data_IF_863163322185
#
_entry.id   IF_863163322185
#
_cell.length_a   1.000
_cell.length_b   1.000
_cell.length_c   1.000
_cell.angle_alpha   90.00
_cell.angle_beta   90.00
_cell.angle_gamma   90.00
#
_symmetry.space_group_name_H-M   'P 1'
#
loop_
_entity.id
_entity.type
_entity.pdbx_description
1 polymer ?
#
# COMPACT_ATOMS: atom_id res chain seq x y z
N UNK A 1 35.26 43.70 0.03
CA UNK A 1 35.55 42.57 -1.07
C UNK A 1 36.15 41.56 -0.38
N UNK A 2 35.37 40.05 -0.62
CA UNK A 2 34.40 39.50 -1.17
C UNK A 2 34.02 38.24 -0.24
N UNK A 3 32.55 37.85 -0.04
CA UNK A 3 31.49 37.17 0.12
C UNK A 3 31.96 35.90 -0.33
N UNK A 4 32.57 35.16 0.29
CA UNK A 4 32.74 33.73 -0.31
C UNK A 4 31.32 32.78 -0.06
N UNK A 5 30.48 32.14 -1.29
CA UNK A 5 29.14 31.11 -0.63
C UNK A 5 29.84 30.06 -1.24
N UNK A 6 29.72 29.16 -0.27
CA UNK A 6 30.36 27.75 -0.81
C UNK A 6 28.88 27.28 -1.55
N UNK A 7 28.39 27.04 -2.77
CA UNK A 7 27.69 26.70 -3.19
C UNK A 7 27.51 24.53 -2.90
N UNK A 8 26.51 24.20 -1.91
CA UNK A 8 26.46 22.70 -1.54
C UNK A 8 25.93 21.67 -2.69
N UNK A 9 26.47 21.20 -3.78
CA UNK A 9 26.12 20.10 -5.02
C UNK A 9 26.08 19.14 -4.47
N UNK A 10 24.50 18.77 -4.16
CA UNK A 10 23.87 17.44 -3.73
C UNK A 10 24.06 16.73 -5.33
N UNK A 11 24.35 15.52 -5.15
CA UNK A 11 24.62 14.85 -6.06
C UNK A 11 23.11 14.39 -6.94
N UNK A 12 23.33 14.98 -8.51
CA UNK A 12 22.09 14.37 -9.45
C UNK A 12 22.56 13.09 -9.79
N UNK A 13 21.51 12.07 -9.62
CA UNK A 13 21.41 10.46 -9.93
C UNK A 13 21.09 11.20 -11.04
N UNK A 14 21.67 10.65 -12.83
CA UNK A 14 20.92 10.28 -13.80
C UNK A 14 19.92 10.01 -14.45
N UNK A 15 18.74 10.57 -14.81
CA UNK A 15 17.73 10.18 -15.25
C UNK A 15 17.77 8.81 -15.97
N UNK A 16 17.28 7.79 -16.10
CA UNK A 16 17.03 6.59 -16.85
C UNK A 16 16.44 6.34 -17.99
N UNK A 17 17.18 6.19 -19.48
CA UNK A 17 16.43 6.06 -20.49
C UNK A 17 15.58 5.22 -20.88
N UNK A 18 14.24 6.44 -20.65
CA UNK A 18 13.14 6.06 -21.83
C UNK A 18 11.83 5.11 -21.58
N UNK A 19 12.37 4.40 -20.73
CA UNK A 19 10.84 4.01 -19.84
C UNK A 19 9.43 5.25 -18.92
N UNK A 20 8.26 4.34 -19.00
CA UNK A 20 7.27 5.12 -18.09
C UNK A 20 8.25 5.26 -16.37
N UNK A 21 8.36 6.59 -15.61
CA UNK A 21 9.01 6.25 -14.59
C UNK A 21 8.42 4.96 -13.73
N UNK A 22 9.46 4.29 -12.73
CA UNK A 22 8.92 3.36 -11.90
C UNK A 22 9.40 3.39 -10.82
N UNK A 23 8.71 2.76 -9.74
CA UNK A 23 8.97 2.73 -8.17
C UNK A 23 10.24 1.95 -8.03
N UNK A 24 11.09 2.60 -7.11
CA UNK A 24 12.44 2.10 -6.58
C UNK A 24 11.86 0.68 -5.87
N UNK A 25 11.07 0.72 -5.06
CA UNK A 25 10.31 -0.18 -4.17
C UNK A 25 8.77 0.39 -3.86
N UNK A 26 8.31 -1.27 -3.51
CA UNK A 26 7.18 -1.06 -2.95
C UNK A 26 7.00 -1.86 -1.79
N UNK A 27 6.83 -1.01 -0.90
CA UNK A 27 6.66 -1.09 0.97
C UNK A 27 4.70 -1.41 0.76
N UNK A 28 4.85 -2.72 1.78
CA UNK A 28 3.36 -3.39 1.57
C UNK A 28 3.35 -4.17 3.36
N UNK A 29 3.11 -2.75 4.26
CA UNK A 29 2.46 -3.05 5.77
C UNK A 29 1.60 -4.23 5.90
N UNK A 30 2.07 -5.21 6.34
CA UNK A 30 1.41 -6.31 6.65
C UNK A 30 1.43 -6.60 8.36
N UNK A 31 0.03 -6.68 8.78
CA UNK A 31 -0.37 -6.87 10.64
C UNK A 31 -0.47 -8.58 10.10
N UNK A 32 0.02 -8.83 11.69
CA UNK A 32 -0.59 -10.56 11.62
C UNK A 32 -1.72 -11.32 11.20
N UNK A 33 -1.21 -12.00 10.47
CA UNK A 33 -2.80 -12.65 9.84
C UNK A 33 -3.73 -13.29 10.68
N UNK A 34 -3.48 -13.56 11.82
CA UNK A 34 -4.69 -14.16 12.66
C UNK A 34 -5.99 -13.16 13.59
N UNK A 35 -5.03 -11.64 13.29
CA UNK A 35 -5.66 -10.72 14.24
C UNK A 35 -6.25 -9.81 12.63
N UNK A 36 -5.99 -10.12 11.31
CA UNK A 36 -7.18 -9.44 10.38
C UNK A 36 -8.61 -9.83 10.20
N UNK A 37 -8.92 -9.12 9.54
CA UNK A 37 -10.42 -9.00 8.85
C UNK A 37 -11.97 -9.08 9.87
N UNK A 38 -11.18 -8.69 11.53
CA UNK A 38 -12.55 -9.22 12.08
C UNK A 38 -13.34 -8.97 12.25
N UNK A 39 -14.12 -7.70 11.61
CA UNK A 39 -15.28 -7.36 10.97
C UNK A 39 -16.15 -8.28 10.28
N UNK A 40 -15.40 -9.09 9.58
CA UNK A 40 -15.91 -10.08 8.65
C UNK A 40 -16.01 -11.53 9.49
N UNK A 41 -16.09 -11.56 10.96
CA UNK A 41 -16.70 -12.79 11.58
C UNK A 41 -18.05 -13.06 11.57
N UNK A 42 -18.83 -12.31 11.38
CA UNK A 42 -20.17 -12.34 10.84
C UNK A 42 -20.37 -13.47 9.70
N UNK A 43 -19.81 -13.50 8.83
CA UNK A 43 -19.76 -14.10 7.47
C UNK A 43 -18.78 -14.97 6.75
N UNK A 44 -17.13 -15.05 7.87
CA UNK A 44 -15.98 -15.95 7.15
C UNK A 44 -15.40 -16.42 8.70
N UNK A 45 -15.59 -17.57 8.63
CA UNK A 45 -14.27 -18.62 9.96
C UNK A 45 -13.32 -17.74 10.14
N UNK A 46 -12.77 -17.90 11.52
CA UNK A 46 -11.16 -17.53 11.16
C UNK A 46 -10.28 -17.83 10.48
N UNK A 47 -10.21 -19.00 10.07
CA UNK A 47 -9.17 -19.62 8.79
C UNK A 47 -9.60 -18.92 7.28
N UNK A 48 -11.24 -18.90 7.26
CA UNK A 48 -11.31 -18.25 5.79
C UNK A 48 -10.92 -16.74 6.32
N UNK A 49 -10.97 -15.86 7.16
CA UNK A 49 -10.44 -14.47 6.95
C UNK A 49 -9.32 -14.32 7.18
N UNK A 50 -8.24 -15.83 7.72
CA UNK A 50 -6.84 -15.84 7.52
C UNK A 50 -5.98 -16.21 5.89
N UNK A 51 -7.32 -17.10 5.53
CA UNK A 51 -6.72 -17.11 4.15
C UNK A 51 -6.97 -16.13 3.40
N UNK A 52 -8.31 -15.19 3.43
CA UNK A 52 -8.49 -14.06 2.60
C UNK A 52 -7.57 -12.88 2.92
N UNK A 53 -7.00 -12.70 3.71
CA UNK A 53 -5.85 -11.79 4.33
C UNK A 53 -4.85 -12.11 3.88
N UNK A 54 -4.25 -13.61 3.51
CA UNK A 54 -3.11 -13.74 3.19
C UNK A 54 -2.99 -13.63 1.20
N UNK A 55 -4.29 -14.09 1.10
CA UNK A 55 -4.73 -14.03 -0.85
C UNK A 55 -4.48 -12.78 -1.32
N UNK A 56 -4.98 -11.76 -0.39
CA UNK A 56 -4.92 -10.15 -0.90
C UNK A 56 -3.42 -9.79 -1.05
N UNK A 57 -2.52 -10.15 0.74
CA UNK A 57 -1.79 -9.75 0.54
C UNK A 57 -0.66 -10.14 -0.61
N UNK A 58 -0.46 -11.37 -0.85
CA UNK A 58 0.21 -12.35 -1.97
C UNK A 58 -0.13 -11.54 -3.47
N UNK A 59 -1.39 -11.11 -3.40
CA UNK A 59 -1.98 -10.39 -4.60
C UNK A 59 -1.36 -8.92 -4.97
N UNK A 60 -1.42 -8.16 -3.52
CA UNK A 60 -0.23 -6.78 -3.78
C UNK A 60 1.08 -7.26 -3.76
N UNK A 61 1.38 -8.24 -3.08
CA UNK A 61 2.79 -8.71 -3.68
C UNK A 61 2.90 -8.51 -5.10
N UNK A 62 2.51 -9.18 -5.62
CA UNK A 62 2.70 -9.76 -7.12
C UNK A 62 2.33 -8.40 -7.96
N UNK A 63 1.26 -7.77 -7.57
CA UNK A 63 1.40 -6.40 -8.17
C UNK A 63 2.42 -5.32 -8.27
N UNK A 64 3.16 -5.63 -6.94
CA UNK A 64 4.50 -4.90 -6.96
C UNK A 64 5.66 -5.20 -7.79
N UNK A 65 5.54 -6.07 -8.63
CA UNK A 65 6.57 -6.44 -9.61
C UNK A 65 6.36 -5.66 -10.91
N UNK A 66 7.34 -4.84 -11.74
CA UNK A 66 8.84 -5.96 -11.65
C UNK A 66 9.96 -5.14 -10.51
N UNK A 67 8.87 -3.63 -9.58
CA UNK A 67 9.74 -3.84 -8.69
C UNK A 67 10.11 -4.01 -7.23
N UNK A 68 11.19 -4.37 -6.53
CA UNK A 68 11.29 -4.64 -5.48
C UNK A 68 10.04 -4.83 -4.56
N UNK A 69 9.94 -5.41 -3.49
CA UNK A 69 8.79 -5.62 -2.80
C UNK A 69 9.45 -6.01 -1.05
N UNK A 70 8.90 -4.82 -0.34
CA UNK A 70 9.23 -5.11 1.02
C UNK A 70 8.23 -5.50 1.72
N UNK A 71 7.82 -6.72 2.20
CA UNK A 71 6.90 -6.49 3.51
C UNK A 71 7.44 -6.10 4.61
N UNK A 72 6.74 -5.02 5.29
CA UNK A 72 7.15 -3.94 6.12
C UNK A 72 6.32 -4.69 7.68
N UNK A 73 6.82 -5.53 8.74
CA UNK A 73 6.25 -6.50 9.33
C UNK A 73 6.65 -6.59 10.73
N UNK A 74 5.97 -7.28 12.03
CA UNK A 74 6.49 -7.62 13.36
C UNK A 74 6.11 -8.65 13.37
N UNK A 75 5.44 -9.46 12.62
CA UNK A 75 5.33 -11.23 12.84
C UNK A 75 6.17 -12.05 12.06
N UNK A 76 6.55 -13.00 12.63
CA UNK A 76 7.60 -13.91 11.79
C UNK A 76 6.45 -14.90 10.91
N UNK A 77 5.48 -15.54 10.89
CA UNK A 77 4.43 -15.87 10.02
C UNK A 77 4.66 -14.81 9.18
N UNK A 78 4.22 -13.74 9.17
CA UNK A 78 4.12 -12.97 7.65
C UNK A 78 5.68 -12.93 7.42
N UNK A 79 6.60 -12.73 7.70
CA UNK A 79 8.02 -12.96 7.65
C UNK A 79 8.29 -13.79 6.10
N UNK A 80 7.66 -15.02 7.25
CA UNK A 80 8.14 -16.50 6.22
C UNK A 80 7.40 -16.14 4.93
N UNK A 81 5.79 -15.89 4.37
CA UNK A 81 4.93 -15.81 4.49
C UNK A 81 5.14 -14.76 3.05
N UNK A 82 6.17 -13.69 3.39
CA UNK A 82 6.69 -12.62 2.22
C UNK A 82 7.64 -13.40 1.39
N UNK A 83 8.61 -13.99 2.53
CA UNK A 83 10.00 -14.60 1.57
C UNK A 83 8.94 -15.54 0.83
N UNK A 84 8.47 -16.36 0.59
CA UNK A 84 8.12 -17.37 0.20
C UNK A 84 6.89 -16.72 -0.88
N UNK A 85 6.66 -15.49 -1.03
CA UNK A 85 5.97 -15.11 -2.24
C UNK A 85 7.26 -13.71 -2.97
N UNK A 86 8.59 -14.10 -2.99
CA UNK A 86 9.17 -13.49 -3.51
C UNK A 86 10.14 -12.36 -2.80
N UNK A 87 9.34 -11.57 -1.61
CA UNK A 87 9.12 -10.26 -1.06
C UNK A 87 10.03 -10.36 0.10
N UNK A 88 11.22 -9.10 -0.05
CA UNK A 88 12.04 -8.88 1.02
C UNK A 88 11.28 -8.69 2.52
N UNK A 89 12.23 -8.51 3.68
CA UNK A 89 11.08 -8.90 4.77
C UNK A 89 11.88 -7.07 5.68
N UNK A 90 11.35 -6.24 5.50
CA UNK A 90 11.18 -4.94 6.66
C UNK A 90 11.11 -4.92 7.77
N UNK A 91 12.09 -5.71 8.83
CA UNK A 91 11.62 -6.04 10.37
C UNK A 91 11.22 -4.74 10.90
N UNK A 92 10.32 -4.43 11.46
CA UNK A 92 9.63 -3.06 12.34
C UNK A 92 8.93 -3.40 13.44
N UNK A 93 9.39 -4.09 14.27
CA UNK A 93 8.64 -4.05 16.01
C UNK A 93 8.18 -3.05 16.51
N UNK A 94 7.59 -2.42 16.83
CA UNK A 94 6.07 -2.60 17.87
C UNK A 94 6.29 -0.82 17.61
N UNK A 95 6.25 -0.34 16.30
CA UNK A 95 6.17 1.16 16.04
C UNK A 95 5.06 1.57 15.42
N UNK A 96 3.97 0.20 15.14
CA UNK A 96 2.74 0.46 14.49
C UNK A 96 3.09 0.56 12.97
N UNK A 97 1.50 0.91 12.43
CA UNK A 97 1.41 0.78 10.93
C UNK A 97 2.08 2.44 10.66
N UNK A 98 2.31 3.37 11.53
CA UNK A 98 3.34 4.54 10.39
C UNK A 98 4.33 4.95 11.03
N UNK A 99 4.99 4.12 12.00
CA UNK A 99 6.05 4.16 12.50
C UNK A 99 7.13 3.73 11.61
N UNK A 100 6.37 2.28 11.51
CA UNK A 100 6.84 0.91 10.72
C UNK A 100 6.70 1.59 8.98
N UNK A 101 5.93 2.36 8.66
CA UNK A 101 6.03 2.73 7.09
C UNK A 101 7.45 3.88 7.20
N UNK A 102 7.41 4.73 8.03
CA UNK A 102 8.24 5.68 8.17
C UNK A 102 10.08 5.00 8.36
N UNK A 103 10.01 3.87 8.80
CA UNK A 103 10.92 3.11 9.10
C UNK A 103 11.48 2.62 7.89
N UNK A 104 10.66 2.07 7.44
CA UNK A 104 10.95 1.49 6.14
C UNK A 104 10.94 2.49 4.29
N UNK A 105 10.32 3.65 5.07
CA UNK A 105 10.95 4.91 3.96
C UNK A 105 12.57 5.03 4.21
N UNK A 106 12.80 5.16 5.58
CA UNK A 106 13.97 5.99 5.91
C UNK A 106 15.10 4.64 5.45
N UNK A 107 14.87 3.24 5.59
CA UNK A 107 15.69 2.77 5.04
C UNK A 107 15.98 2.39 3.23
N UNK A 108 14.71 2.47 2.79
CA UNK A 108 14.95 2.74 1.77
C UNK A 108 16.05 4.05 1.12
N UNK A 109 15.56 5.37 1.52
CA UNK A 109 16.50 6.15 1.31
C UNK A 109 18.09 5.86 1.63
N UNK A 110 18.20 5.49 2.80
CA UNK A 110 19.21 5.00 3.06
C UNK A 110 20.25 4.02 1.91
N UNK A 111 19.56 3.49 1.57
CA UNK A 111 19.73 2.35 0.43
C UNK A 111 19.98 3.02 -1.21
N UNK A 112 19.37 4.21 -1.12
CA UNK A 112 19.19 4.89 -2.44
C UNK A 112 18.56 4.58 -2.99
N UNK A 113 16.90 4.75 -2.68
CA UNK A 113 16.03 4.08 -3.67
C UNK A 113 15.30 5.72 -3.04
N UNK A 114 14.71 5.69 -4.70
CA UNK A 114 14.30 7.82 -4.97
C UNK A 114 12.92 7.47 -4.40
N UNK A 115 12.30 6.58 -5.35
CA UNK A 115 11.05 6.97 -5.69
C UNK A 115 10.33 5.57 -4.54
N UNK A 116 9.46 5.36 -4.16
CA UNK A 116 8.45 4.46 -3.06
C UNK A 116 7.25 4.36 -3.21
N UNK A 117 6.48 3.52 -3.30
CA UNK A 117 4.71 2.97 -3.09
C UNK A 117 4.68 2.50 -1.93
N UNK A 118 3.79 3.03 -1.03
CA UNK A 118 3.37 2.08 0.15
C UNK A 118 2.00 1.88 -0.49
N UNK A 119 1.75 0.64 -0.39
CA UNK A 119 0.42 0.07 -0.62
C UNK A 119 -0.10 -0.88 0.61
N UNK A 120 -1.41 -0.97 0.72
CA UNK A 120 -2.04 -1.67 1.62
C UNK A 120 -2.18 -3.37 1.04
N UNK A 121 -2.42 -4.50 2.16
CA UNK A 121 -2.12 -5.19 1.89
C UNK A 121 -3.49 -6.06 1.57
N UNK A 122 -4.61 -4.99 1.41
CA UNK A 122 -6.26 -5.94 1.55
C UNK A 122 -6.79 -5.46 0.18
N UNK A 123 -6.14 -4.64 -0.73
CA UNK A 123 -6.54 -4.61 -2.12
C UNK A 123 -6.40 -6.19 -3.04
N UNK A 124 -7.95 -6.36 -3.32
CA UNK A 124 -8.31 -7.58 -3.84
C UNK A 124 -7.84 -7.65 -5.39
N UNK A 125 -8.38 -6.01 -5.77
CA UNK A 125 -7.73 -6.11 -7.26
C UNK A 125 -6.50 -4.87 -7.56
N UNK A 126 -5.76 -5.20 -6.73
CA UNK A 126 -4.12 -4.48 -7.11
C UNK A 126 -3.91 -5.05 -8.39
N UNK A 127 -3.09 -4.26 -9.22
CA UNK A 127 -2.56 -4.67 -10.14
C UNK A 127 -1.37 -3.47 -10.45
N UNK A 128 -0.18 -3.87 -11.33
CA UNK A 128 1.07 -2.79 -11.77
C UNK A 128 0.95 -1.82 -10.97
N UNK A 129 1.35 -2.19 -9.53
CA UNK A 129 1.94 -0.72 -8.57
C UNK A 129 3.04 -0.01 -9.26
N UNK A 130 3.79 -0.46 -9.58
CA UNK A 130 4.93 -0.22 -9.71
C UNK A 130 5.64 1.01 -10.72
N UNK A 131 3.88 1.38 -11.76
CA UNK A 131 4.19 2.28 -12.83
C UNK A 131 3.29 3.58 -12.03
N UNK A 132 2.94 3.46 -10.51
CA UNK A 132 1.87 4.66 -9.93
C UNK A 132 2.69 5.86 -9.18
N UNK A 133 4.10 5.88 -9.66
CA UNK A 133 5.43 6.68 -9.27
C UNK A 133 5.03 8.09 -10.46
N UNK A 134 5.03 9.25 -9.65
CA UNK A 134 5.58 10.68 -10.64
C UNK A 134 6.73 11.21 -9.88
N UNK A 135 7.58 11.08 -10.07
CA UNK A 135 8.91 12.05 -9.60
C UNK A 135 9.07 12.82 -9.34
N UNK A 136 9.63 12.97 -7.91
CA UNK A 136 9.45 14.73 -7.08
C UNK A 136 8.13 14.96 -6.25
N UNK A 137 6.72 13.83 -6.76
CA UNK A 137 5.48 14.03 -6.34
C UNK A 137 5.25 13.19 -5.43
N UNK A 138 4.10 13.87 -4.63
CA UNK A 138 3.26 12.76 -3.54
C UNK A 138 2.20 12.49 -4.46
N UNK A 139 1.53 11.02 -4.81
CA UNK A 139 0.82 10.55 -5.89
C UNK A 139 -0.10 9.54 -4.24
N UNK A 140 -1.66 10.07 -4.53
CA UNK A 140 -2.25 9.39 -3.27
C UNK A 140 -3.64 8.89 -4.49
N UNK A 141 -3.65 7.31 -3.81
CA UNK A 141 -4.86 6.57 -4.21
C UNK A 141 -5.85 6.64 -2.53
N UNK A 142 -6.65 7.07 -3.07
CA UNK A 142 -7.92 7.14 -1.44
C UNK A 142 -8.42 5.93 -1.52
N UNK A 143 -9.23 5.33 -0.46
CA UNK A 143 -10.08 4.32 -0.25
C UNK A 143 -11.53 4.94 -0.95
N UNK A 144 -12.62 3.72 -1.03
CA UNK A 144 -13.90 4.29 -1.92
C UNK A 144 -14.47 5.23 -1.20
N UNK A 145 -14.25 5.87 0.25
CA UNK A 145 -14.97 6.83 0.66
C UNK A 145 -14.19 8.38 0.88
N UNK A 146 -12.86 8.17 -0.27
CA UNK A 146 -11.36 9.33 -0.40
C UNK A 146 -11.50 9.70 0.90
N UNK A 147 -11.73 9.09 1.91
CA UNK A 147 -11.05 9.05 3.67
C UNK A 147 -9.68 8.97 3.67
N UNK A 148 -9.92 7.83 4.11
CA UNK A 148 -7.97 7.22 3.76
C UNK A 148 -7.43 7.07 2.66
N UNK A 149 -6.26 6.24 2.54
CA UNK A 149 -5.29 6.03 1.76
C UNK A 149 -4.64 4.75 1.81
N UNK A 150 -5.01 4.56 0.25
CA UNK A 150 -4.93 3.15 0.15
C UNK A 150 -3.51 2.72 -0.60
N UNK A 151 -3.25 3.82 -1.37
CA UNK A 151 -1.75 3.52 -2.17
C UNK A 151 -1.03 5.16 -2.15
N UNK A 152 0.01 5.37 -1.90
CA UNK A 152 0.75 6.33 -1.70
C UNK A 152 2.25 5.91 -2.62
N UNK A 153 2.40 7.19 -3.28
CA UNK A 153 3.68 6.80 -4.15
C UNK A 153 4.28 8.43 -3.57
N UNK A 154 5.34 8.28 -3.26
CA UNK A 154 6.59 9.00 -2.46
C UNK A 154 7.92 9.09 -3.09
N UNK A 155 8.46 10.59 -2.94
CA UNK A 155 10.11 9.90 -2.76
C UNK A 155 10.50 9.40 -1.42
N UNK A 156 11.38 8.95 -1.30
CA UNK A 156 12.23 8.59 -0.13
C UNK A 156 12.58 9.68 0.88
N UNK A 157 13.86 10.55 0.13
CA UNK A 157 14.52 11.29 0.87
C UNK A 157 13.53 12.71 1.50
N UNK A 158 12.37 12.74 1.60
CA UNK A 158 12.26 14.16 1.87
C UNK A 158 11.66 14.50 3.54
N UNK A 159 11.84 13.45 3.75
CA UNK A 159 11.65 12.76 5.88
C UNK A 159 9.68 13.48 5.53
N UNK A 160 8.44 12.53 4.80
CA UNK A 160 7.22 12.63 4.88
C UNK A 160 7.19 11.82 5.82
N UNK A 161 6.03 12.43 6.33
CA UNK A 161 5.69 11.19 7.78
C UNK A 161 4.11 10.78 7.77
N UNK A 162 4.52 9.40 7.70
CA UNK A 162 2.72 8.89 7.77
C UNK A 162 1.68 8.92 8.57
N UNK A 163 0.34 9.19 8.25
CA UNK A 163 -0.38 9.00 9.03
C UNK A 163 -2.16 8.53 8.65
N UNK A 164 -1.48 7.35 8.23
CA UNK A 164 -2.51 6.42 8.21
C UNK A 164 -3.95 5.99 9.17
N UNK A 165 -4.91 6.68 9.01
CA UNK A 165 -6.54 6.14 9.50
C UNK A 165 -7.37 6.80 8.83
N UNK A 166 -8.11 6.96 9.67
CA UNK A 166 -9.03 7.77 9.18
C UNK A 166 -9.04 9.49 9.50
N UNK A 167 -9.50 9.76 7.82
CA UNK A 167 -8.88 11.03 7.11
C UNK A 167 -7.51 11.09 7.09
N UNK A 168 -6.94 9.92 6.61
CA UNK A 168 -5.44 10.01 6.54
C UNK A 168 -5.58 10.38 4.95
N UNK A 169 -6.07 10.64 4.19
CA UNK A 169 -6.19 10.96 2.83
C UNK A 169 -5.63 13.00 2.97
N UNK A 170 -6.14 13.52 3.50
CA UNK A 170 -6.68 15.21 4.08
C UNK A 170 -4.88 15.38 4.69
N UNK A 171 -4.71 14.40 5.98
CA UNK A 171 -3.38 14.83 6.46
C UNK A 171 -2.03 14.20 5.82
N UNK A 172 -2.18 13.39 4.93
CA UNK A 172 -0.75 13.48 3.68
C UNK A 172 -0.80 13.96 2.27
N UNK A 173 -2.11 14.83 2.24
CA UNK A 173 -2.19 16.06 1.80
C UNK A 173 -1.51 17.43 2.65
N UNK A 174 -1.79 17.45 3.82
CA UNK A 174 -1.22 18.55 4.37
C UNK A 174 0.16 18.14 4.78
N UNK A 175 0.20 16.98 5.10
CA UNK A 175 2.07 16.65 4.99
C UNK A 175 2.75 16.93 3.99
N UNK A 176 2.80 16.68 2.75
CA UNK A 176 2.95 17.14 1.05
C UNK A 176 3.30 18.57 0.98
N UNK A 177 2.35 19.31 1.84
CA UNK A 177 2.41 20.95 1.43
C UNK A 177 3.81 21.18 2.32
N UNK A 178 3.77 20.70 3.77
CA UNK A 178 4.54 21.13 4.44
C UNK A 178 5.77 20.58 4.23
N UNK A 179 5.74 19.75 3.12
CA UNK A 179 7.17 19.42 2.55
C UNK A 179 7.44 20.21 1.16
N UNK A 180 7.07 20.99 0.95
CA UNK A 180 6.43 22.24 -0.22
C UNK A 180 6.72 21.00 -1.31
N UNK A 181 5.88 19.69 -1.78
CA UNK A 181 5.36 18.84 -2.67
C UNK A 181 4.25 19.18 -2.92
N UNK A 182 4.50 18.49 -4.42
CA UNK A 182 3.28 18.73 -5.22
C UNK A 182 2.26 17.80 -4.93
N UNK A 183 1.04 17.54 -4.72
CA UNK A 183 -0.06 16.32 -4.13
C UNK A 183 -0.59 15.89 -5.65
N UNK A 184 -1.09 14.72 -5.65
CA UNK A 184 -1.84 14.30 -6.91
C UNK A 184 -2.65 13.46 -6.36
N UNK A 185 -4.01 13.81 -5.98
CA UNK A 185 -5.05 12.75 -5.63
C UNK A 185 -5.89 11.86 -7.23
N UNK A 186 -5.27 10.37 -7.43
CA UNK A 186 -6.07 9.79 -8.03
C UNK A 186 -7.04 8.72 -8.17
N UNK A 187 -8.00 8.65 -8.38
CA UNK A 187 -9.29 7.69 -8.33
C UNK A 187 -8.91 6.98 -9.29
N UNK A 188 -8.88 5.64 -8.84
CA UNK A 188 -9.11 4.08 -9.45
C UNK A 188 -9.43 3.18 -8.76
N UNK A 189 -10.38 3.10 -9.66
CA UNK A 189 -12.07 1.47 -8.54
C UNK A 189 -11.59 0.37 -8.22
N UNK A 190 -9.96 0.06 -8.90
CA UNK A 190 -9.68 -1.37 -7.94
C UNK A 190 -8.84 -1.02 -6.83
N UNK A 191 -7.70 -0.12 -7.05
CA UNK A 191 -6.90 0.65 -6.13
C UNK A 191 -7.49 0.90 -4.05
N UNK A 192 -8.75 1.61 -4.94
CA UNK A 192 -9.59 2.22 -3.95
C UNK A 192 -10.70 1.14 -3.17
N UNK A 193 -10.70 0.25 -3.81
CA UNK A 193 -11.62 -1.06 -3.18
C UNK A 193 -10.70 -1.92 -2.31
N UNK A 194 -10.55 -1.62 -0.82
CA UNK A 194 -9.72 -2.54 0.24
C UNK A 194 -11.35 -3.55 0.65
N UNK A 195 -11.02 -3.89 1.89
CA UNK A 195 -12.08 -5.18 2.43
C UNK A 195 -12.21 -4.94 3.73
N UNK A 196 -13.15 -4.10 4.20
CA UNK A 196 -12.89 -4.61 5.79
C UNK A 196 -14.77 -5.25 6.30
N UNK A 197 -15.95 -5.02 5.86
CA UNK A 197 -16.58 -5.22 5.90
C UNK A 197 -17.31 -6.56 5.05
N UNK A 198 -18.42 -7.09 5.30
CA UNK A 198 -18.91 -8.15 4.61
C UNK A 198 -19.33 -7.95 3.23
N UNK A 199 -20.22 -6.68 3.20
CA UNK A 199 -20.12 -6.06 2.02
C UNK A 199 -19.15 -6.26 1.05
N UNK A 200 -17.90 -5.13 1.47
CA UNK A 200 -16.86 -5.68 0.14
C UNK A 200 -16.52 -6.74 -0.22
N UNK A 201 -16.92 -7.89 0.14
CA UNK A 201 -16.60 -8.92 -0.24
C UNK A 201 -17.61 -9.39 -2.01
N UNK A 202 -18.30 -8.29 -2.01
CA UNK A 202 -19.79 -8.04 -3.38
C UNK A 202 -19.03 -6.73 -4.02
N UNK A 203 -18.22 -6.70 -4.70
CA UNK A 203 -17.77 -5.16 -5.19
C UNK A 203 -18.87 -5.33 -6.75
N UNK A 204 -18.87 -4.37 -7.02
CA UNK A 204 -19.77 -3.96 -8.48
C UNK A 204 -19.02 -4.01 -9.48
N UNK A 205 -19.66 -4.43 -10.92
CA UNK A 205 -18.75 -5.02 -12.14
C UNK A 205 -17.76 -4.02 -12.45
N UNK A 206 -17.78 -2.46 -11.92
CA UNK A 206 -17.06 -1.63 -12.44
C UNK A 206 -15.33 -1.64 -11.94
N UNK A 207 -15.15 -2.13 -10.84
CA UNK A 207 -14.21 -2.60 -10.05
C UNK A 207 -13.64 -3.86 -10.30
N UNK A 208 -14.11 -4.85 -11.05
CA UNK A 208 -13.49 -6.32 -11.42
C UNK A 208 -14.18 -7.33 -10.48
N UNK A 209 -14.25 -8.61 -11.31
CA UNK A 209 -14.70 -9.84 -10.87
C UNK A 209 -13.48 -10.05 -9.91
N UNK A 210 -14.39 -10.50 -8.44
CA UNK A 210 -13.60 -11.42 -7.72
C UNK A 210 -13.01 -12.28 -7.90
N UNK A 211 -11.85 -12.21 -7.22
CA UNK A 211 -10.22 -13.13 -7.90
C UNK A 211 -11.14 -15.07 -6.54
N UNK A 212 -10.99 -15.92 -7.85
CA UNK A 212 -11.49 -16.89 -8.07
C UNK A 212 -10.74 -17.39 -6.51
N UNK A 213 -9.22 -17.11 -6.46
CA UNK A 213 -8.64 -17.90 -5.33
C UNK A 213 -8.63 -17.31 -3.93
N UNK A 214 -9.62 -16.19 -3.02
CA UNK A 214 -10.07 -15.30 -3.03
C UNK A 214 -10.97 -15.91 -2.02
N UNK A 215 -10.98 -16.37 -0.53
CA UNK A 215 -12.56 -16.92 0.16
C UNK A 215 -13.47 -16.04 -0.20
N UNK A 216 -15.01 -16.69 -0.33
CA UNK A 216 -15.41 -15.62 -0.32
C UNK A 216 -16.91 -16.66 0.13
N UNK A 217 -18.34 -16.01 0.74
CA UNK A 217 -19.41 -17.09 1.80
C UNK A 217 -19.90 -17.36 0.26
N UNK A 218 -21.00 -18.36 -0.10
CA UNK A 218 -21.88 -18.44 -0.49
C UNK A 218 -23.02 -17.22 -0.55
N UNK A 219 -23.38 -16.73 -1.50
CA UNK A 219 -24.49 -15.81 -1.47
C UNK A 219 -25.52 -16.15 -1.15
N UNK A 220 -26.18 -15.10 0.06
CA UNK A 220 -27.24 -15.27 0.99
C UNK A 220 -28.22 -15.57 -0.20
N UNK A 221 -28.62 -17.05 -0.13
CA UNK A 221 -29.87 -17.58 -0.79
C UNK A 221 -31.21 -16.42 -0.56
N UNK A 222 -31.25 -15.57 -2.21
CA UNK A 222 -32.80 -15.01 -1.91
C UNK A 222 -34.00 -15.43 -1.36
N UNK A 223 -34.23 -14.87 -0.01
CA UNK A 223 -35.72 -15.28 0.84
C UNK A 223 -36.47 -15.76 0.34
N UNK A 224 -36.94 -17.18 -0.32
CA UNK A 224 -37.80 -17.56 -0.81
C UNK A 224 -39.03 -17.45 -0.06
N UNK A 225 -39.85 -16.47 -0.35
CA UNK A 225 -41.18 -16.19 0.31
C UNK A 225 -42.02 -17.58 0.43
N UNK A 226 -42.09 -18.28 0.88
CA UNK A 226 -42.46 -19.65 1.30
C UNK A 226 -44.22 -19.03 0.94
N UNK A 227 -44.87 -19.60 0.30
CA UNK A 227 -46.30 -19.74 -0.31
C UNK A 227 -47.29 -19.36 0.49
#
# INVERSE_FOLDING_TARGET
>A
MASTSTTSTSPQVPPHPGGAPRADVVLIPVKAFCDAKARLGPVLSPGQRSRLAQGMAARVIAAGAPAPVWVVCDDERVADFARRHGAEVCWTPGLGLNGAVAEALAQAAAAGLLEAIVAHADLPFARDLSTLVSPGRVVVFPDRHADGTNVMAIPTDVGFRPAYGAHSAERHRAEADRLGLEVQSLHDSALSWDVDTADDLWPPSEVGEWPDELPRPAPAEPCRSLP
#
